data_IF_150390670067
#
_entry.id   IF_150390670067
#
_cell.length_a   1.000
_cell.length_b   1.000
_cell.length_c   1.000
_cell.angle_alpha   90.00
_cell.angle_beta   90.00
_cell.angle_gamma   90.00
#
_symmetry.space_group_name_H-M   'P 1'
#
loop_
_entity.id
_entity.type
_entity.pdbx_description
1 polymer ?
#
# COMPACT_ATOMS: atom_id res chain seq x y z
N UNK A 1 -40.07 -18.37 2.68
CA UNK A 1 -40.07 -17.01 2.55
C UNK A 1 -38.58 -16.55 3.11
N UNK A 2 -37.46 -16.34 2.37
CA UNK A 2 -36.11 -16.24 2.20
C UNK A 2 -35.75 -14.91 3.11
N UNK A 3 -35.59 -14.77 4.60
CA UNK A 3 -35.16 -13.36 4.73
C UNK A 3 -34.15 -12.97 4.58
N UNK A 4 -33.69 -11.92 3.25
CA UNK A 4 -32.32 -11.28 2.84
C UNK A 4 -31.79 -10.34 4.58
N UNK A 5 -32.13 -9.97 4.98
CA UNK A 5 -31.61 -9.30 5.86
C UNK A 5 -30.45 -9.75 6.92
N UNK A 6 -30.69 -11.37 7.21
CA UNK A 6 -29.08 -12.09 7.57
C UNK A 6 -27.93 -12.54 6.95
N UNK A 7 -28.04 -11.72 5.27
CA UNK A 7 -27.03 -12.18 4.61
C UNK A 7 -25.66 -11.03 4.21
N UNK A 8 -26.05 -9.40 5.00
CA UNK A 8 -25.35 -8.35 4.65
C UNK A 8 -24.70 -7.91 5.22
N UNK A 9 -24.13 -7.91 6.53
CA UNK A 9 -23.57 -7.15 7.54
C UNK A 9 -22.19 -7.97 8.36
N UNK A 10 -22.88 -8.95 8.59
CA UNK A 10 -21.00 -9.59 9.00
C UNK A 10 -20.19 -10.12 8.03
N UNK A 11 -20.63 -10.10 6.80
CA UNK A 11 -19.80 -10.31 5.62
C UNK A 11 -18.24 -8.87 5.34
N UNK A 12 -19.03 -7.68 5.43
CA UNK A 12 -18.89 -6.37 5.62
C UNK A 12 -17.56 -6.16 6.97
N UNK A 13 -17.82 -6.45 7.81
CA UNK A 13 -17.00 -6.33 8.90
C UNK A 13 -15.73 -6.95 9.24
N UNK A 14 -16.11 -8.47 8.64
CA UNK A 14 -14.54 -9.49 8.45
C UNK A 14 -14.26 -8.77 7.12
N UNK A 15 -14.07 -8.73 5.68
CA UNK A 15 -13.72 -8.07 4.90
C UNK A 15 -13.02 -7.14 5.25
N UNK A 16 -13.12 -5.96 5.86
CA UNK A 16 -12.92 -4.79 6.29
C UNK A 16 -11.63 -5.05 7.16
N UNK A 17 -12.23 -6.00 7.93
CA UNK A 17 -10.64 -6.45 8.81
C UNK A 17 -9.67 -7.24 7.89
N UNK A 18 -10.26 -8.44 7.33
CA UNK A 18 -9.11 -8.89 5.79
C UNK A 18 -8.38 -7.99 5.39
N UNK A 19 -9.04 -6.57 4.85
CA UNK A 19 -8.38 -5.70 4.22
C UNK A 19 -7.51 -4.99 4.70
N UNK A 20 -7.26 -4.94 6.58
CA UNK A 20 -6.82 -4.09 7.18
C UNK A 20 -5.61 -4.74 7.42
N UNK A 21 -5.35 -6.13 7.30
CA UNK A 21 -4.06 -6.93 7.74
C UNK A 21 -3.33 -7.47 6.24
N UNK A 22 -4.24 -7.40 5.07
CA UNK A 22 -3.65 -7.73 3.86
C UNK A 22 -2.96 -6.55 3.94
N UNK A 23 -3.35 -4.83 4.06
CA UNK A 23 -2.67 -3.52 3.86
C UNK A 23 -1.29 -3.65 4.94
N UNK A 24 -1.94 -3.86 5.81
CA UNK A 24 -0.51 -3.89 6.94
C UNK A 24 0.62 -4.97 6.54
N UNK A 25 0.14 -5.98 6.05
CA UNK A 25 1.22 -7.07 5.69
C UNK A 25 1.98 -6.67 4.61
N UNK A 26 1.25 -5.85 3.63
CA UNK A 26 1.40 -5.56 2.08
C UNK A 26 2.53 -3.71 2.78
N UNK A 27 2.16 -3.51 3.59
CA UNK A 27 3.43 -2.31 3.83
C UNK A 27 4.38 -2.54 4.68
N UNK A 28 4.48 -3.59 5.47
CA UNK A 28 5.62 -4.22 6.44
C UNK A 28 6.54 -4.66 4.98
N UNK A 29 5.90 -5.63 3.98
CA UNK A 29 6.95 -5.81 2.94
C UNK A 29 7.55 -4.89 1.80
N UNK A 30 6.62 -3.73 1.86
CA UNK A 30 7.11 -2.53 1.18
C UNK A 30 8.06 -2.16 1.98
N UNK A 31 8.28 -2.19 2.90
CA UNK A 31 9.28 -1.44 3.49
C UNK A 31 10.77 -2.15 3.30
N UNK A 32 10.78 -3.69 3.32
CA UNK A 32 11.56 -4.38 3.21
C UNK A 32 12.05 -4.41 1.68
N UNK A 33 11.20 -4.32 0.97
CA UNK A 33 11.55 -4.06 -0.27
C UNK A 33 12.24 -2.63 -0.81
N UNK A 34 11.49 -1.81 -0.31
CA UNK A 34 13.12 -0.63 -0.15
C UNK A 34 14.31 -0.28 0.33
N UNK A 35 14.04 -1.50 1.69
CA UNK A 35 15.71 -0.93 2.38
C UNK A 35 16.42 -1.89 1.38
N UNK A 36 15.80 -3.24 0.87
CA UNK A 36 16.60 -4.03 0.37
C UNK A 36 17.09 -3.25 -1.29
N UNK A 37 15.72 -2.76 -1.93
CA UNK A 37 16.11 -2.40 -3.17
C UNK A 37 17.54 -1.27 -3.09
N UNK A 38 17.00 -0.07 -1.62
CA UNK A 38 18.29 0.89 -2.29
C UNK A 38 19.57 0.01 -1.41
N UNK A 39 19.62 -0.92 -0.32
CA UNK A 39 20.83 -1.04 0.13
C UNK A 39 21.74 -1.73 -1.34
N UNK A 40 21.10 -2.75 -2.10
CA UNK A 40 21.53 -3.68 -3.50
C UNK A 40 21.67 -2.50 -4.66
N UNK A 41 21.05 -1.72 -4.74
CA UNK A 41 21.30 0.14 -5.53
C UNK A 41 22.73 0.35 -5.33
N UNK A 42 22.81 0.70 -3.68
CA UNK A 42 23.87 1.79 -3.08
C UNK A 42 25.58 0.75 -3.37
N UNK A 43 25.17 0.01 -3.74
CA UNK A 43 26.78 -1.06 -3.94
C UNK A 43 26.61 -1.52 -5.32
N UNK A 44 25.56 -1.19 -6.44
CA UNK A 44 25.66 -1.09 -7.55
C UNK A 44 26.33 -0.08 -8.13
N UNK A 45 25.70 1.17 -7.84
CA UNK A 45 25.29 2.28 -8.68
C UNK A 45 26.29 3.62 -8.16
N UNK A 46 26.44 3.44 -7.06
CA UNK A 46 26.61 4.72 -5.57
C UNK A 46 25.99 5.78 -5.87
N UNK A 47 26.17 6.62 -5.08
CA UNK A 47 25.43 7.80 -4.76
C UNK A 47 23.89 8.19 -5.78
N UNK A 48 24.44 8.32 -7.04
CA UNK A 48 23.27 8.57 -7.97
C UNK A 48 21.51 7.43 -7.77
N UNK A 49 21.46 6.42 -7.18
CA UNK A 49 20.11 6.17 -6.89
C UNK A 49 19.19 6.52 -6.43
N UNK A 50 19.66 7.43 -5.21
CA UNK A 50 18.83 8.56 -4.57
C UNK A 50 18.46 9.30 -5.67
N UNK A 51 18.51 9.55 -6.76
CA UNK A 51 17.79 9.90 -7.74
C UNK A 51 16.91 9.35 -8.79
N UNK A 52 17.40 8.11 -7.98
CA UNK A 52 16.29 7.14 -9.43
C UNK A 52 15.12 7.13 -9.12
N UNK A 53 14.18 7.12 -10.28
CA UNK A 53 12.83 7.24 -10.07
C UNK A 53 12.07 6.56 -9.11
N UNK A 54 12.81 5.06 -9.36
CA UNK A 54 11.92 3.92 -8.60
C UNK A 54 12.33 4.06 -7.36
N UNK A 55 13.12 4.67 -6.66
CA UNK A 55 13.65 4.63 -5.08
C UNK A 55 12.81 6.15 -4.75
N UNK A 56 12.48 6.43 -5.53
CA UNK A 56 11.71 8.06 -5.18
C UNK A 56 10.08 7.67 -5.14
N UNK A 57 9.62 6.93 -6.31
CA UNK A 57 8.29 6.73 -5.69
C UNK A 57 8.08 5.64 -5.04
N UNK A 58 8.83 4.73 -4.38
CA UNK A 58 8.47 3.41 -3.69
C UNK A 58 8.57 4.41 -2.18
N UNK A 59 9.34 5.25 -1.90
CA UNK A 59 9.52 6.03 -0.78
C UNK A 59 8.17 7.02 -0.50
N UNK A 60 7.38 7.53 -1.63
CA UNK A 60 6.58 8.38 -1.73
C UNK A 60 5.51 7.50 -1.32
N UNK A 61 5.26 6.47 -1.39
CA UNK A 61 4.08 5.19 -1.56
C UNK A 61 4.00 4.53 -0.21
N UNK A 62 5.59 4.61 0.89
CA UNK A 62 5.63 3.68 1.89
C UNK A 62 5.04 4.88 2.82
N UNK A 63 5.20 6.47 2.75
CA UNK A 63 4.78 7.30 3.21
C UNK A 63 3.13 7.86 3.27
N UNK A 64 2.85 7.35 1.72
CA UNK A 64 1.73 7.30 2.18
C UNK A 64 0.82 6.53 2.55
N UNK A 65 1.36 4.95 2.58
CA UNK A 65 0.49 4.02 3.51
C UNK A 65 0.77 4.37 4.51
N UNK A 66 1.88 4.90 5.28
CA UNK A 66 2.22 4.77 6.79
C UNK A 66 0.76 6.26 6.90
N UNK A 67 0.62 7.33 6.30
CA UNK A 67 -0.28 8.42 6.49
C UNK A 67 -1.71 7.72 6.59
N UNK A 68 -2.35 6.70 6.20
CA UNK A 68 -3.63 5.97 5.76
C UNK A 68 -3.38 4.81 6.97
N UNK A 69 -2.44 4.70 7.57
CA UNK A 69 -2.39 3.76 8.70
C UNK A 69 -2.44 4.73 10.50
N UNK A 70 -2.22 5.75 10.01
CA UNK A 70 -2.17 6.50 10.94
C UNK A 70 -3.88 7.08 11.01
N UNK A 71 -4.28 7.36 9.71
CA UNK A 71 -5.64 7.75 9.78
C UNK A 71 -7.25 6.95 10.44
N UNK A 72 -6.71 5.53 9.72
CA UNK A 72 -7.30 4.74 10.55
C UNK A 72 -6.82 4.21 12.03
N UNK A 73 -5.90 4.77 12.63
CA UNK A 73 -5.87 4.59 14.27
C UNK A 73 -6.29 5.48 14.88
N UNK A 74 -6.38 6.95 13.99
CA UNK A 74 -7.35 7.98 14.74
C UNK A 74 -9.10 7.59 14.66
N UNK A 75 -9.08 6.66 13.77
CA UNK A 75 -10.71 6.03 14.09
C UNK A 75 -11.69 7.70 13.25
N UNK A 76 -11.12 8.40 12.60
CA UNK A 76 -11.96 10.18 11.84
C UNK A 76 -12.72 9.82 10.84
N UNK A 77 -12.38 8.53 10.22
CA UNK A 77 -13.05 8.13 9.09
C UNK A 77 -13.80 7.27 9.35
N UNK A 78 -15.07 7.37 8.37
CA UNK A 78 -16.13 6.24 8.46
C UNK A 78 -15.62 5.33 7.52
N UNK A 79 -15.78 3.82 7.78
CA UNK A 79 -15.11 2.52 7.41
C UNK A 79 -15.18 2.00 5.81
N UNK A 80 -16.20 2.90 4.83
CA UNK A 80 -16.24 3.21 3.27
C UNK A 80 -15.36 3.54 3.08
N UNK A 81 -15.21 5.26 3.32
CA UNK A 81 -13.59 6.22 2.96
C UNK A 81 -12.39 5.43 2.86
N UNK A 82 -12.14 4.56 4.18
CA UNK A 82 -10.91 3.82 4.60
C UNK A 82 -10.78 2.34 2.79
N UNK A 83 -11.58 2.08 2.61
CA UNK A 83 -11.56 0.99 1.81
C UNK A 83 -11.32 1.83 0.42
N UNK A 84 -12.13 2.73 -0.23
CA UNK A 84 -11.98 3.64 -1.33
C UNK A 84 -10.40 3.87 -1.08
N UNK A 85 -9.47 4.65 0.21
CA UNK A 85 -8.20 5.27 0.24
C UNK A 85 -7.44 3.56 0.25
N UNK A 86 -8.01 2.46 0.53
CA UNK A 86 -6.50 1.03 0.68
C UNK A 86 -6.79 0.89 -1.13
N UNK A 87 -8.07 0.89 -1.74
CA UNK A 87 -8.33 0.56 -3.49
C UNK A 87 -7.22 1.87 -4.43
N UNK A 88 -7.30 3.25 -4.05
CA UNK A 88 -6.20 3.92 -3.97
C UNK A 88 -4.99 4.11 -4.39
N UNK A 89 -4.63 3.45 -3.03
CA UNK A 89 -3.07 2.80 -2.62
C UNK A 89 -3.17 2.13 -3.09
N UNK A 90 -3.90 1.19 -3.50
CA UNK A 90 -3.23 -0.20 -4.49
C UNK A 90 -2.82 -0.12 -5.90
N UNK A 91 -3.84 0.84 -6.44
CA UNK A 91 -3.82 1.49 -7.56
C UNK A 91 -2.50 2.06 -7.85
N UNK A 92 -2.06 2.64 -6.96
CA UNK A 92 -0.73 3.49 -7.13
C UNK A 92 -0.05 2.88 -6.73
N UNK A 93 0.09 1.76 -5.81
CA UNK A 93 1.34 0.91 -6.58
C UNK A 93 1.35 0.08 -7.47
N UNK A 94 0.25 -0.24 -8.15
CA UNK A 94 0.21 -0.67 -9.19
C UNK A 94 1.10 -0.23 -10.46
N UNK A 95 0.77 1.43 -10.65
CA UNK A 95 1.59 2.07 -11.35
C UNK A 95 2.94 2.16 -11.17
N UNK A 96 3.36 2.12 -9.97
CA UNK A 96 4.69 1.68 -9.28
C UNK A 96 5.76 0.70 -9.94
N UNK A 97 4.99 -0.34 -10.14
CA UNK A 97 5.67 -1.28 -10.30
C UNK A 97 5.42 -1.55 -12.10
N UNK A 98 4.75 -0.73 -12.37
CA UNK A 98 4.90 -0.55 -14.09
C UNK A 98 5.74 0.85 -14.62
N UNK A 99 6.30 1.35 -14.02
CA UNK A 99 6.83 2.74 -14.18
C UNK A 99 8.50 1.42 -13.48
N UNK A 100 8.36 0.68 -12.80
CA UNK A 100 10.11 0.21 -12.55
C UNK A 100 10.20 -0.77 -13.16
N UNK A 101 9.09 -1.14 -14.23
CA UNK A 101 9.78 -1.75 -15.07
C UNK A 101 9.88 -1.54 -16.62
N UNK A 102 9.76 -0.31 -17.03
CA UNK A 102 9.63 0.49 -17.83
C UNK A 102 10.81 0.97 -17.91
N UNK A 103 11.47 1.64 -16.65
CA UNK A 103 13.11 2.09 -16.92
C UNK A 103 14.25 1.39 -17.43
N UNK A 104 13.75 -0.15 -17.17
CA UNK A 104 15.19 -0.97 -16.84
C UNK A 104 15.17 -1.46 -18.77
N UNK A 105 14.79 -0.70 -19.63
CA UNK A 105 15.55 -0.89 -21.11
C UNK A 105 15.83 0.41 -21.76
#
# INVERSE_FOLDING_TARGET
RFDQKYFRIGSVATLESIVFYSTLSGWIILIFSIILGTQWGVISVGERIFIDPKVILSSIITVLYGSYILLRINKWLNSRYLIYYNIILFCLNMINLFFATHFVN
#
